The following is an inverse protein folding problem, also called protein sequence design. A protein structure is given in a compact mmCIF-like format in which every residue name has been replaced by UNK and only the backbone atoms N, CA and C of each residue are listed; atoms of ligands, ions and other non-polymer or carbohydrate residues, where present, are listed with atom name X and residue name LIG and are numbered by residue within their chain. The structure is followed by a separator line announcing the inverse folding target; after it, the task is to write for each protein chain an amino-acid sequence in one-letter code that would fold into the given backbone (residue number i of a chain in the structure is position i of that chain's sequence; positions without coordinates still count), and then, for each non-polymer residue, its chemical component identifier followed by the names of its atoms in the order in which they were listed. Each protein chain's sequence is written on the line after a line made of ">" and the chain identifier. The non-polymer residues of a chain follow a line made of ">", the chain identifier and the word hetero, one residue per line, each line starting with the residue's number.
data_IF_276264017979
#
_entry.id   IF_276264017979
#
_cell.length_a   1.000
_cell.length_b   1.000
_cell.length_c   1.000
_cell.angle_alpha   90.00
_cell.angle_beta   90.00
_cell.angle_gamma   90.00
#
_symmetry.space_group_name_H-M   'P 1'
#
loop_
_entity.id
_entity.type
_entity.pdbx_description
1 polymer ?
#
# COMPACT_ATOMS: atom_id res chain seq x y z
N UNK A 1 -10.18 -13.01 14.50
CA UNK A 1 -11.37 -12.18 14.51
C UNK A 1 -10.11 -10.36 14.87
N UNK A 2 -10.52 -9.48 14.10
CA UNK A 2 -9.80 -8.34 14.11
C UNK A 2 -10.65 -7.70 15.61
N UNK A 3 -9.95 -7.00 16.19
CA UNK A 3 -10.09 -6.34 17.26
C UNK A 3 -11.11 -5.07 16.93
N UNK A 4 -12.08 -4.59 17.56
CA UNK A 4 -12.69 -3.41 17.44
C UNK A 4 -11.85 -2.28 17.53
N UNK A 5 -12.35 -1.01 17.04
CA UNK A 5 -11.67 0.12 17.27
C UNK A 5 -12.01 0.94 19.33
N UNK A 6 -11.08 1.46 19.90
CA UNK A 6 -11.24 1.22 20.86
C UNK A 6 -10.88 3.02 21.52
N UNK A 7 -11.61 3.38 22.56
CA UNK A 7 -11.03 4.69 22.75
C UNK A 7 -9.70 4.72 24.07
N UNK A 8 -8.74 5.46 23.31
CA UNK A 8 -7.81 5.47 24.37
C UNK A 8 -7.92 6.55 25.77
N UNK A 9 -6.71 6.14 26.95
CA UNK A 9 -6.58 7.10 28.10
C UNK A 9 -7.11 8.55 27.42
N UNK A 10 -6.38 9.10 26.40
CA UNK A 10 -6.32 10.33 25.90
C UNK A 10 -7.76 10.55 25.01
N UNK A 11 -8.58 9.77 24.99
CA UNK A 11 -9.98 10.30 24.32
C UNK A 11 -9.89 9.94 23.15
N UNK A 12 -8.77 9.45 22.34
CA UNK A 12 -8.69 9.43 20.93
C UNK A 12 -9.15 8.01 20.27
N UNK A 13 -9.79 7.51 19.50
CA UNK A 13 -10.10 6.89 18.65
C UNK A 13 -9.08 5.84 17.77
N UNK A 14 -8.51 4.89 18.97
CA UNK A 14 -7.94 3.56 18.25
C UNK A 14 -7.97 2.34 17.75
N UNK A 15 -7.34 2.43 16.53
CA UNK A 15 -7.39 1.22 15.79
C UNK A 15 -6.80 0.08 16.48
N UNK A 16 -7.12 -1.18 16.67
CA UNK A 16 -6.11 -2.25 16.88
C UNK A 16 -5.01 -2.37 15.95
N UNK A 17 -5.30 -2.26 15.01
CA UNK A 17 -4.21 -2.38 13.85
C UNK A 17 -3.73 -1.25 13.95
N UNK A 18 -3.17 -0.79 14.69
CA UNK A 18 -2.31 0.71 14.88
C UNK A 18 -1.28 -0.09 16.01
N UNK A 19 -1.44 -1.00 16.58
CA UNK A 19 -0.89 -1.68 17.55
C UNK A 19 -0.76 -3.62 17.32
N UNK A 20 -1.05 -3.86 16.35
CA UNK A 20 -0.53 -4.76 15.73
C UNK A 20 1.24 -5.08 15.03
N UNK A 21 1.70 -5.33 15.90
CA UNK A 21 3.16 -6.06 16.32
C UNK A 21 3.46 -6.58 14.69
N UNK A 22 2.94 -7.46 14.52
CA UNK A 22 3.02 -7.88 12.75
C UNK A 22 3.00 -6.93 11.57
N UNK A 23 2.36 -5.72 12.03
CA UNK A 23 3.23 -4.52 11.33
C UNK A 23 4.26 -3.99 11.18
N UNK A 24 5.20 -4.84 11.64
CA UNK A 24 6.75 -4.21 11.87
C UNK A 24 7.17 -3.39 10.08
N UNK A 25 8.39 -3.38 10.07
CA UNK A 25 8.84 -3.47 8.21
C UNK A 25 7.84 -4.20 7.70
N UNK A 26 7.86 -3.53 6.30
CA UNK A 26 7.33 -3.85 5.34
C UNK A 26 5.50 -4.49 4.97
N UNK A 27 4.91 -4.87 5.88
CA UNK A 27 3.34 -5.28 5.95
C UNK A 27 2.66 -4.16 4.99
N UNK A 28 2.60 -2.68 4.56
CA UNK A 28 1.96 -2.79 3.95
C UNK A 28 1.77 -3.00 2.64
N UNK A 29 3.65 -3.38 2.10
CA UNK A 29 3.67 -4.37 0.80
C UNK A 29 2.78 -6.02 0.88
N UNK A 30 2.78 -6.05 2.10
CA UNK A 30 2.44 -7.81 2.28
C UNK A 30 0.80 -7.35 1.52
N UNK A 31 0.42 -6.55 2.49
CA UNK A 31 -1.15 -5.97 2.04
C UNK A 31 -1.78 -5.79 0.78
N UNK A 32 -0.57 -4.72 0.01
CA UNK A 32 -0.90 -4.64 -1.28
C UNK A 32 -0.47 -6.08 -2.50
N UNK A 33 0.55 -6.96 -1.98
CA UNK A 33 0.71 -7.72 -2.69
C UNK A 33 -0.22 -9.40 -2.13
N UNK A 34 -0.90 -9.31 -1.01
CA UNK A 34 -1.52 -10.77 -0.60
C UNK A 34 -2.52 -11.46 -1.53
N UNK A 35 -3.26 -10.77 -2.06
CA UNK A 35 -3.70 -11.66 -3.19
C UNK A 35 -3.17 -12.46 -4.60
N UNK A 36 -1.52 -12.05 -4.81
CA UNK A 36 -1.07 -12.25 -5.85
C UNK A 36 -0.18 -13.32 -4.90
N UNK A 37 0.30 -13.08 -3.50
CA UNK A 37 1.03 -13.83 -3.05
C UNK A 37 0.02 -15.36 -2.97
N UNK A 38 -1.20 -15.20 -2.39
CA UNK A 38 -2.00 -16.22 -2.33
C UNK A 38 -2.48 -16.91 -3.63
N UNK A 39 -2.05 -16.21 -4.66
CA UNK A 39 -2.19 -17.15 -6.23
C UNK A 39 -0.84 -17.58 -6.13
N UNK A 40 0.18 -17.14 -6.15
CA UNK A 40 1.49 -17.59 -6.20
C UNK A 40 1.76 -19.17 -5.56
N UNK A 41 1.44 -18.65 -4.15
CA UNK A 41 1.77 -20.00 -2.81
C UNK A 41 0.60 -21.30 -3.64
N UNK A 42 -0.45 -20.85 -3.79
CA UNK A 42 -1.48 -21.75 -4.30
C UNK A 42 -0.63 -22.95 -5.28
N UNK A 43 -0.48 -21.63 -6.17
CA UNK A 43 0.10 -22.71 -7.11
C UNK A 43 1.86 -23.07 -7.25
N UNK A 44 2.06 -23.36 -6.61
CA UNK A 44 3.45 -23.62 -5.89
C UNK A 44 3.31 -25.32 -5.02
N UNK A 45 2.55 -24.45 -4.45
CA UNK A 45 2.48 -25.31 -2.86
C UNK A 45 1.21 -26.45 -2.62
N UNK A 46 0.33 -25.74 -3.28
CA UNK A 46 -1.45 -25.89 -3.46
C UNK A 46 -2.26 -25.64 -2.56
N UNK A 47 -3.29 -26.58 -1.88
CA UNK A 47 -4.27 -25.45 -0.77
C UNK A 47 -3.57 -25.67 0.48
N UNK A 48 -2.52 -26.46 0.84
CA UNK A 48 -2.17 -25.96 1.53
C UNK A 48 -0.58 -25.22 2.66
N UNK A 49 -1.05 -23.93 1.46
CA UNK A 49 0.15 -23.40 1.56
C UNK A 49 -0.36 -22.56 2.55
N UNK A 50 0.78 -22.33 3.52
CA UNK A 50 0.71 -21.26 5.27
C UNK A 50 1.18 -19.43 4.47
N UNK A 51 0.12 -19.00 5.65
CA UNK A 51 1.28 -17.51 5.81
C UNK A 51 2.44 -17.30 5.26
N UNK A 52 3.44 -17.96 6.42
CA UNK A 52 4.55 -17.76 6.36
C UNK A 52 5.38 -17.87 5.03
N UNK A 53 4.97 -19.30 4.31
CA UNK A 53 5.06 -19.36 3.07
C UNK A 53 4.64 -17.96 1.78
N UNK A 54 3.90 -17.50 1.96
CA UNK A 54 3.47 -16.39 1.67
C UNK A 54 4.59 -15.71 1.78
N UNK A 55 4.87 -14.69 3.03
CA UNK A 55 6.26 -14.32 3.77
C UNK A 55 7.16 -14.23 3.02
N UNK A 56 7.68 -15.40 2.84
CA UNK A 56 8.77 -16.06 2.43
C UNK A 56 9.08 -15.63 1.13
N UNK A 57 8.10 -16.19 0.66
CA UNK A 57 7.67 -15.88 -1.37
C UNK A 57 7.90 -14.12 -1.51
N UNK A 58 7.04 -13.53 -0.46
CA UNK A 58 7.19 -12.06 -0.60
C UNK A 58 8.67 -11.78 -0.66
N UNK A 59 9.71 -11.95 0.67
CA UNK A 59 10.86 -11.29 0.91
C UNK A 59 11.85 -11.97 -0.23
N UNK A 60 11.53 -13.07 -1.02
CA UNK A 60 12.07 -13.27 -2.54
C UNK A 60 12.02 -12.54 -3.68
N UNK A 61 11.44 -11.76 -3.70
CA UNK A 61 10.80 -11.02 -4.60
C UNK A 61 10.92 -9.42 -3.93
N UNK A 62 10.03 -9.14 -3.38
CA UNK A 62 9.87 -7.40 -2.93
C UNK A 62 10.96 -6.65 -3.37
N UNK A 63 12.47 -6.94 -3.63
CA UNK A 63 13.49 -6.18 -4.06
C UNK A 63 12.85 -5.88 -5.37
N UNK A 64 12.39 -6.64 -6.88
CA UNK A 64 12.29 -6.28 -7.69
C UNK A 64 10.73 -5.86 -7.76
N UNK A 65 10.01 -5.23 -6.64
CA UNK A 65 9.28 -4.93 -7.40
C UNK A 65 9.04 -3.29 -7.91
N UNK A 66 8.32 -3.08 -8.25
CA UNK A 66 7.73 -1.23 -8.90
C UNK A 66 6.23 -1.03 -8.61
N UNK A 67 6.36 0.21 -7.83
CA UNK A 67 5.08 1.05 -7.43
C UNK A 67 4.99 2.29 -8.17
N UNK A 68 3.33 2.27 -8.68
CA UNK A 68 3.01 3.83 -9.11
C UNK A 68 1.68 4.52 -7.83
N UNK A 69 2.00 5.69 -8.00
CA UNK A 69 1.44 6.34 -6.96
C UNK A 69 0.04 6.97 -7.69
N UNK A 70 -1.13 6.90 -7.49
CA UNK A 70 -2.06 7.34 -8.19
C UNK A 70 -2.70 8.80 -7.43
N UNK A 71 -2.77 9.97 -7.62
CA UNK A 71 -4.03 10.52 -6.87
C UNK A 71 -5.48 10.30 -7.87
N UNK A 72 -6.13 10.37 -7.05
CA UNK A 72 -7.88 10.48 -7.45
C UNK A 72 -8.41 12.03 -7.76
N UNK A 73 -8.62 12.35 -8.69
CA UNK A 73 -9.50 13.48 -9.16
C UNK A 73 -10.45 13.30 -9.74
N UNK A 74 -11.53 13.82 -8.39
CA UNK A 74 -12.36 14.37 -9.67
C UNK A 74 -13.06 14.62 -11.23
N UNK A 75 -13.35 14.43 -11.80
CA UNK A 75 -13.90 14.70 -12.89
C UNK A 75 -15.00 14.48 -13.68
N UNK A 76 -15.90 15.50 -13.83
CA UNK A 76 -17.27 15.15 -14.10
C UNK A 76 -18.30 14.90 -12.68
N UNK A 77 -18.59 13.67 -13.18
CA UNK A 77 -19.25 12.65 -12.97
C UNK A 77 -18.60 11.51 -12.46
N UNK A 78 -17.44 11.23 -12.83
CA UNK A 78 -16.40 10.26 -12.62
C UNK A 78 -15.07 10.30 -12.15
N UNK A 79 -14.09 9.65 -11.93
CA UNK A 79 -12.88 9.99 -11.12
C UNK A 79 -11.70 9.44 -12.23
N UNK A 80 -10.45 10.42 -12.57
CA UNK A 80 -9.06 9.88 -13.01
C UNK A 80 -8.17 9.44 -11.98
N UNK A 81 -7.35 8.98 -12.78
CA UNK A 81 -6.50 8.50 -11.72
C UNK A 81 -4.91 9.57 -12.30
N UNK A 82 -4.44 10.33 -12.12
CA UNK A 82 -3.08 10.95 -12.31
C UNK A 82 -1.94 10.89 -11.51
N UNK A 83 -0.79 10.08 -12.31
CA UNK A 83 0.19 9.79 -12.01
C UNK A 83 1.51 10.08 -11.53
N UNK A 84 1.26 10.21 -9.99
CA UNK A 84 2.13 11.47 -9.02
C UNK A 84 3.70 11.02 -8.91
N UNK A 85 3.96 9.57 -8.55
CA UNK A 85 4.97 8.78 -8.57
C UNK A 85 5.28 7.74 -9.14
N UNK A 86 6.75 7.55 -9.18
CA UNK A 86 7.07 6.15 -9.51
C UNK A 86 8.37 5.63 -8.54
N UNK A 87 8.58 4.87 -7.80
CA UNK A 87 9.07 4.29 -7.18
C UNK A 87 9.54 2.48 -7.05
N UNK A 88 10.59 2.40 -6.90
CA UNK A 88 11.17 0.92 -6.11
C UNK A 88 10.54 0.49 -5.34
N UNK A 89 10.20 -0.70 -4.61
CA UNK A 89 10.09 -0.88 -3.18
C UNK A 89 11.30 -0.66 -2.49
N UNK A 90 12.73 -1.07 -2.50
CA UNK A 90 13.66 -0.91 -2.37
C UNK A 90 13.80 0.47 -1.29
N UNK A 91 13.04 1.20 -2.23
CA UNK A 91 13.45 2.97 -2.02
C UNK A 91 12.20 3.37 -0.58
N UNK A 92 11.13 2.11 -0.61
CA UNK A 92 10.32 2.46 0.31
C UNK A 92 9.93 1.25 1.42
N UNK A 93 11.01 0.36 1.63
CA UNK A 93 11.20 -0.99 2.51
C UNK A 93 11.30 -0.22 4.13
N UNK A 94 11.70 0.67 4.37
CA UNK A 94 12.09 1.35 5.35
C UNK A 94 10.50 2.02 6.12
N UNK A 95 9.86 2.10 5.31
CA UNK A 95 8.52 2.66 5.81
C UNK A 95 7.78 1.73 6.44
N UNK A 96 7.29 1.90 7.45
CA UNK A 96 6.25 0.90 8.44
C UNK A 96 4.36 1.30 7.99
N UNK A 97 4.20 2.36 7.24
CA UNK A 97 3.49 2.65 7.08
C UNK A 97 3.61 4.23 6.08
N UNK A 98 2.96 3.39 4.78
CA UNK A 98 3.16 4.79 3.43
C UNK A 98 2.01 6.69 3.63
N UNK A 99 0.99 5.87 4.55
CA UNK A 99 0.39 6.98 5.04
C UNK A 99 0.99 8.20 5.16
N UNK A 100 1.95 8.68 6.06
CA UNK A 100 2.91 9.93 6.53
C UNK A 100 3.57 10.39 5.54
N UNK A 101 4.48 9.42 4.77
CA UNK A 101 4.80 9.76 3.55
C UNK A 101 4.41 10.06 1.92
N UNK A 102 3.14 9.46 2.26
CA UNK A 102 1.96 9.96 1.14
C UNK A 102 1.92 11.35 1.66
N UNK A 103 1.34 11.84 2.42
CA UNK A 103 1.18 12.99 3.21
C UNK A 103 1.82 14.15 3.21
N UNK A 104 3.33 13.59 3.48
CA UNK A 104 4.07 14.65 3.43
C UNK A 104 4.78 15.12 2.18
N UNK A 105 4.45 13.96 1.45
CA UNK A 105 5.20 14.19 -0.24
C UNK A 105 4.39 14.99 -0.97
N UNK A 106 2.87 14.40 -0.87
CA UNK A 106 1.71 14.43 -1.90
C UNK A 106 0.53 15.85 -0.84
N UNK A 107 0.73 15.78 -0.19
CA UNK A 107 -0.63 16.64 0.69
C UNK A 107 -1.50 15.76 1.12
N UNK A 108 -2.77 16.78 1.12
CA UNK A 108 -4.07 16.06 1.24
C UNK A 108 -4.55 15.75 0.52
N UNK A 109 -5.77 13.89 0.07
CA UNK A 109 -5.64 13.77 -0.80
C UNK A 109 -6.55 11.95 -1.17
N UNK A 110 -7.14 11.47 -2.03
CA UNK A 110 -7.37 9.92 -1.88
C UNK A 110 -6.24 9.72 -2.92
N UNK A 111 -5.85 8.53 -2.64
CA UNK A 111 -4.61 8.03 -3.78
C UNK A 111 -4.82 6.41 -3.82
N UNK A 112 -4.89 6.16 -4.66
CA UNK A 112 -4.39 4.58 -5.23
C UNK A 112 -2.40 4.10 -5.39
N UNK A 113 -2.47 3.30 -4.83
CA UNK A 113 -1.13 2.81 -5.07
C UNK A 113 -0.93 1.54 -5.10
N UNK A 114 -0.13 1.20 -6.44
CA UNK A 114 -0.35 -0.27 -7.45
C UNK A 114 1.26 -0.88 -7.10
N UNK A 115 1.13 -1.95 -7.14
CA UNK A 115 2.53 -2.55 -7.19
C UNK A 115 2.58 -3.65 -8.52
N UNK A 116 3.82 -3.59 -8.84
CA UNK A 116 4.00 -4.68 -10.36
C UNK A 116 5.30 -5.09 -10.36
N UNK A 117 5.32 -6.49 -10.37
CA UNK A 117 5.96 -7.61 -10.43
C UNK A 117 6.28 -7.83 -12.19
N UNK A 118 7.95 -8.08 -11.96
CA UNK A 118 8.25 -8.57 -13.28
C UNK A 118 7.02 -7.55 -14.20
N UNK A 119 6.92 -6.19 -14.74
CA UNK A 119 5.79 -5.60 -15.60
C UNK A 119 4.63 -6.16 -15.59
N UNK A 120 4.14 -7.15 -14.80
CA UNK A 120 2.81 -7.59 -14.74
C UNK A 120 2.31 -6.94 -13.05
N UNK A 121 0.82 -6.47 -13.08
CA UNK A 121 0.28 -5.89 -11.99
C UNK A 121 0.02 -7.06 -11.07
N UNK A 122 1.02 -6.57 -9.80
CA UNK A 122 0.65 -7.84 -8.46
C UNK A 122 -0.44 -7.06 -7.92
N UNK A 123 -0.45 -6.15 -7.42
CA UNK A 123 -2.03 -5.44 -6.87
C UNK A 123 -2.17 -3.94 -6.44
N UNK A 124 -3.06 -3.47 -5.65
CA UNK A 124 -3.38 -2.35 -5.73
C UNK A 124 -4.09 -2.00 -4.01
N UNK A 125 -3.50 -0.73 -3.32
CA UNK A 125 -4.59 -0.20 -1.71
C UNK A 125 -4.87 1.12 -2.33
N UNK A 126 -6.12 1.59 -1.92
CA UNK A 126 -6.38 2.98 -1.85
C UNK A 126 -5.76 3.92 -0.39
N UNK A 127 -5.35 4.63 -0.24
CA UNK A 127 -5.06 5.77 1.20
C UNK A 127 -5.51 7.19 0.74
N UNK A 128 -5.61 7.16 2.21
CA UNK A 128 -6.52 9.01 1.90
C UNK A 128 -5.42 9.34 3.26
N UNK A 129 -5.17 11.15 3.09
CA UNK A 129 -4.77 11.70 3.80
C UNK A 129 -5.10 13.07 4.08
N UNK A 130 -4.61 13.65 4.78
CA UNK A 130 -5.54 15.28 5.06
C UNK A 130 -4.74 16.43 4.74
N UNK A 131 -5.08 17.89 4.37
CA UNK A 131 -4.17 18.82 4.35
C UNK A 131 -4.65 19.33 3.07
N UNK A 132 -3.84 20.43 2.49
CA UNK A 132 -3.45 20.69 0.96
C UNK A 132 -3.34 20.14 -0.22
N UNK A 133 -3.36 19.68 -1.29
CA UNK A 133 -3.11 18.73 -2.34
C UNK A 133 -1.71 19.49 -2.47
N UNK A 134 -0.98 18.90 -2.85
CA UNK A 134 0.50 19.45 -3.94
C UNK A 134 0.62 18.40 -4.78
N UNK A 135 0.10 17.59 -5.12
CA UNK A 135 0.24 16.82 -5.77
C UNK A 135 -0.30 17.15 -7.22
N UNK A 136 -1.24 18.23 -7.41
CA UNK A 136 -1.74 19.24 -8.40
C UNK A 136 -0.43 19.82 -9.16
N UNK A 137 0.49 20.08 -8.60
CA UNK A 137 1.85 20.82 -8.85
C UNK A 137 2.37 19.66 -9.91
N UNK A 138 2.69 18.44 -9.78
CA UNK A 138 3.40 17.68 -10.41
C UNK A 138 2.62 17.85 -11.76
N UNK A 139 3.21 17.60 -12.98
CA UNK A 139 3.47 17.46 -14.67
C UNK A 139 3.04 16.42 -14.41
N UNK A 140 1.70 15.93 -15.73
CA UNK A 140 0.86 14.61 -15.99
C UNK A 140 2.18 14.23 -16.60
N UNK A 141 2.23 12.54 -16.42
CA UNK A 141 3.33 12.24 -17.51
C UNK A 141 2.98 11.80 -19.21
N UNK A 142 4.00 12.17 -19.56
CA UNK A 142 3.73 12.12 -21.20
C UNK A 142 3.95 10.54 -22.05
#
# INVERSE_FOLDING_TARGET
>A
MAKKPFINKYGFVEYPFLHDTRKGQNWWFFNLLEDYLKRRCKHRLGDEYTKNDMEVDMMGFLHETKLKFFALVPVGMGMEFKLIGKYRSEDLMHLEDPVPFIGETYGGGKFKVNIYHEGTFAGTENYKTHGEPKWVEIPDDD
#
